data_IF_299015607043
#
_entry.id   IF_299015607043
#
_cell.length_a   1.000
_cell.length_b   1.000
_cell.length_c   1.000
_cell.angle_alpha   90.00
_cell.angle_beta   90.00
_cell.angle_gamma   90.00
#
_symmetry.space_group_name_H-M   'P 1'
#
loop_
_entity.id
_entity.type
_entity.pdbx_description
1 polymer ?
#
# COMPACT_ATOMS: atom_id res chain seq x y z
N UNK A 1 0.18 -53.46 4.01
CA UNK A 1 -0.37 -52.26 3.60
C UNK A 1 0.75 -51.32 3.37
N UNK A 2 0.77 -50.54 1.96
CA UNK A 2 2.29 -50.38 0.62
C UNK A 2 3.32 -49.00 1.87
N UNK A 3 4.22 -49.36 1.54
CA UNK A 3 4.91 -48.35 2.62
C UNK A 3 4.61 -47.07 1.67
N UNK A 4 4.61 -47.08 0.02
CA UNK A 4 4.65 -46.11 -0.84
C UNK A 4 3.34 -45.21 -0.84
N UNK A 5 2.67 -45.78 -0.39
CA UNK A 5 1.11 -44.78 -0.34
C UNK A 5 1.20 -44.21 1.23
N UNK A 6 2.33 -44.73 1.95
CA UNK A 6 2.35 -43.62 3.55
C UNK A 6 2.80 -42.70 2.85
N UNK A 7 4.33 -42.89 2.62
CA UNK A 7 5.47 -41.78 1.92
C UNK A 7 4.52 -40.87 1.12
N UNK A 8 3.54 -41.03 0.18
CA UNK A 8 2.81 -40.13 -1.30
C UNK A 8 2.40 -39.19 -0.22
N UNK A 9 1.68 -40.10 0.38
CA UNK A 9 0.74 -39.42 1.56
C UNK A 9 0.81 -38.19 2.79
N UNK A 10 2.27 -38.52 3.03
CA UNK A 10 3.34 -37.54 3.95
C UNK A 10 3.72 -36.60 2.69
N UNK A 11 4.02 -37.31 1.68
CA UNK A 11 4.67 -35.81 0.89
C UNK A 11 3.67 -34.79 0.55
N UNK A 12 2.57 -34.97 -0.20
CA UNK A 12 1.37 -34.79 -0.29
C UNK A 12 1.17 -33.32 0.84
N UNK A 13 0.69 -34.00 2.17
CA UNK A 13 0.42 -33.47 3.38
C UNK A 13 1.33 -31.84 3.51
N UNK A 14 2.72 -32.51 3.68
CA UNK A 14 3.84 -31.33 3.59
C UNK A 14 3.90 -30.31 2.26
N UNK A 15 3.79 -30.78 1.49
CA UNK A 15 3.62 -29.63 -0.19
C UNK A 15 2.43 -28.94 0.53
N UNK A 16 0.93 -29.37 0.92
CA UNK A 16 -0.21 -28.51 1.17
C UNK A 16 0.07 -27.50 2.25
N UNK A 17 0.79 -28.08 3.11
CA UNK A 17 0.81 -27.40 4.17
C UNK A 17 1.78 -26.21 3.98
N UNK A 18 2.84 -26.46 3.21
CA UNK A 18 4.18 -25.78 2.79
C UNK A 18 3.39 -24.47 2.07
N UNK A 19 2.39 -24.67 0.99
CA UNK A 19 1.36 -23.89 0.27
C UNK A 19 0.68 -23.06 1.15
N UNK A 20 -0.10 -23.64 2.17
CA UNK A 20 -0.96 -22.78 3.08
C UNK A 20 -0.53 -21.75 4.03
N UNK A 21 1.17 -22.60 4.49
CA UNK A 21 1.57 -21.26 5.32
C UNK A 21 2.25 -20.08 4.54
N UNK A 22 3.02 -20.31 2.98
CA UNK A 22 3.42 -19.50 2.37
C UNK A 22 2.30 -18.20 2.23
N UNK A 23 0.87 -19.29 1.89
CA UNK A 23 -0.35 -17.92 1.58
C UNK A 23 -0.46 -17.17 3.26
N UNK A 24 -0.53 -18.23 4.01
CA UNK A 24 -0.98 -17.39 5.22
C UNK A 24 0.55 -16.36 5.92
N UNK A 25 1.52 -16.28 5.82
CA UNK A 25 2.97 -15.27 5.58
C UNK A 25 2.50 -14.35 5.48
N UNK A 26 2.43 -14.68 3.70
CA UNK A 26 2.07 -13.23 2.63
C UNK A 26 1.21 -12.99 2.51
N UNK A 27 -0.31 -13.37 3.39
CA UNK A 27 -1.26 -12.18 3.85
C UNK A 27 -0.64 -11.28 5.07
N UNK A 28 -0.20 -11.97 5.92
CA UNK A 28 -0.13 -10.83 7.40
C UNK A 28 1.15 -10.20 6.91
N UNK A 29 2.29 -9.94 6.00
CA UNK A 29 3.06 -9.13 5.73
C UNK A 29 2.45 -7.98 4.60
N UNK A 30 1.54 -7.90 3.91
CA UNK A 30 0.27 -7.27 3.43
C UNK A 30 -0.46 -6.68 4.33
N UNK A 31 -1.11 -7.43 5.37
CA UNK A 31 -1.83 -6.54 6.38
C UNK A 31 -1.18 -6.01 6.89
N UNK A 32 0.05 -6.31 7.51
CA UNK A 32 1.43 -5.60 8.00
C UNK A 32 2.02 -4.04 7.77
N UNK A 33 2.30 -4.39 6.22
CA UNK A 33 2.41 -2.99 5.28
C UNK A 33 1.19 -1.94 5.71
N UNK A 34 0.29 -2.59 5.21
CA UNK A 34 -1.13 -1.62 5.07
C UNK A 34 -1.55 -1.60 5.97
N UNK A 35 -1.31 -1.85 7.43
CA UNK A 35 -1.13 -1.39 8.73
C UNK A 35 -0.40 -0.20 8.61
N UNK A 36 1.12 -0.64 8.58
CA UNK A 36 1.97 0.84 8.97
C UNK A 36 2.07 2.07 7.81
N UNK A 37 1.79 1.67 6.70
CA UNK A 37 1.57 2.33 6.05
C UNK A 37 0.51 3.65 5.51
N UNK A 38 -0.64 3.07 6.68
CA UNK A 38 -1.75 3.73 6.97
C UNK A 38 -1.11 4.72 8.52
N UNK A 39 -0.08 4.52 9.11
CA UNK A 39 0.17 4.91 10.58
C UNK A 39 1.18 5.99 9.68
N UNK A 40 2.08 5.52 8.92
CA UNK A 40 3.26 6.61 8.00
C UNK A 40 1.80 7.48 7.45
N UNK A 41 0.50 7.44 7.21
CA UNK A 41 0.13 8.73 6.25
C UNK A 41 -0.72 9.31 7.73
N UNK A 42 -0.92 8.87 8.24
CA UNK A 42 -1.40 9.58 9.66
C UNK A 42 -0.54 10.41 10.27
N UNK A 43 0.95 10.26 10.56
CA UNK A 43 1.71 10.73 10.97
C UNK A 43 2.02 12.10 10.02
N UNK A 44 2.00 11.77 9.04
CA UNK A 44 2.40 13.01 7.34
C UNK A 44 1.34 14.14 7.99
N UNK A 45 -0.28 13.66 8.07
CA UNK A 45 -1.11 14.72 8.14
C UNK A 45 -1.01 15.48 9.56
N UNK A 46 -0.44 14.98 10.36
CA UNK A 46 -0.69 15.55 11.54
C UNK A 46 0.57 16.35 11.45
N UNK A 47 1.40 16.38 11.08
CA UNK A 47 2.91 16.99 11.12
C UNK A 47 3.60 16.39 11.78
N UNK A 48 3.33 15.53 12.25
CA UNK A 48 4.79 14.12 13.06
C UNK A 48 5.14 13.43 12.18
N UNK A 49 5.55 13.35 10.78
CA UNK A 49 6.22 12.57 10.20
C UNK A 49 8.11 13.13 10.47
N UNK A 50 8.67 12.17 10.06
CA UNK A 50 10.55 12.37 10.25
C UNK A 50 11.06 11.85 8.94
N UNK A 51 11.98 12.59 8.57
CA UNK A 51 13.06 12.51 7.66
C UNK A 51 13.55 11.11 7.59
N UNK A 52 13.90 10.13 8.69
CA UNK A 52 14.31 9.27 9.31
C UNK A 52 12.80 7.59 8.19
N UNK A 53 11.62 8.46 8.31
CA UNK A 53 10.55 7.67 7.99
C UNK A 53 11.15 6.86 5.85
N UNK A 54 12.15 7.60 5.77
CA UNK A 54 11.94 7.37 4.13
C UNK A 54 11.93 5.61 3.86
N UNK A 55 13.02 4.99 4.60
CA UNK A 55 13.29 4.03 4.35
C UNK A 55 11.84 3.25 4.55
N UNK A 56 11.33 3.04 5.59
CA UNK A 56 9.95 2.68 6.11
C UNK A 56 8.78 3.05 5.17
N UNK A 57 8.76 4.34 4.36
CA UNK A 57 7.65 4.32 3.40
C UNK A 57 7.97 3.48 2.26
N UNK A 58 9.78 3.34 1.90
CA UNK A 58 9.90 2.88 0.41
C UNK A 58 10.04 1.01 0.62
N UNK A 59 10.62 0.53 1.60
CA UNK A 59 10.38 -0.71 1.51
C UNK A 59 8.33 -1.48 2.18
N UNK A 60 7.93 -0.34 2.46
CA UNK A 60 6.67 -0.84 3.01
C UNK A 60 6.04 -0.48 1.43
N UNK A 61 6.33 0.31 0.52
CA UNK A 61 5.89 0.77 -1.03
C UNK A 61 5.51 -0.22 -1.60
N UNK A 62 7.21 -1.03 -1.72
CA UNK A 62 8.12 -1.76 -2.58
C UNK A 62 6.99 -3.46 -2.22
N UNK A 63 6.36 -3.36 -0.92
CA UNK A 63 5.93 -5.17 -0.49
C UNK A 63 4.97 -4.56 -1.31
N UNK A 64 4.19 -3.26 -0.84
CA UNK A 64 2.62 -3.18 -0.93
C UNK A 64 2.31 -3.36 -2.73
N UNK A 65 3.44 -2.50 -4.00
CA UNK A 65 3.87 -2.97 -5.49
C UNK A 65 3.54 -4.27 -6.07
N UNK A 66 4.01 -5.00 -5.08
CA UNK A 66 3.38 -6.96 -5.39
C UNK A 66 1.94 -6.92 -5.58
N UNK A 67 1.23 -6.20 -4.86
CA UNK A 67 -0.26 -6.40 -4.86
C UNK A 67 -1.14 -5.22 -5.23
N UNK A 68 -1.06 -5.17 -6.82
CA UNK A 68 -1.78 -3.69 -6.97
C UNK A 68 -3.32 -3.99 -6.48
N UNK A 69 -3.67 -4.53 -6.27
CA UNK A 69 -4.94 -4.51 -6.02
C UNK A 69 -5.32 -4.14 -4.12
N UNK A 70 -4.43 -4.64 -3.25
CA UNK A 70 -4.37 -4.16 -1.94
C UNK A 70 -3.95 -2.85 -2.01
N UNK A 71 -2.90 -2.20 -3.52
CA UNK A 71 -2.57 -1.17 -3.13
C UNK A 71 -3.36 0.22 -3.52
N UNK A 72 -3.66 -0.51 -4.43
CA UNK A 72 -4.80 0.85 -4.51
C UNK A 72 -6.38 0.79 -3.90
N UNK A 73 -6.41 0.09 -3.10
CA UNK A 73 -7.40 0.27 -2.45
C UNK A 73 -6.75 1.06 -1.19
N UNK A 74 -6.31 0.57 -0.27
CA UNK A 74 -5.66 1.11 0.46
C UNK A 74 -5.19 2.60 -0.26
N UNK A 75 -4.45 3.06 -1.52
CA UNK A 75 -4.78 4.69 -1.93
C UNK A 75 -5.99 5.16 -2.06
N UNK A 76 -6.74 4.55 -2.46
CA UNK A 76 -8.21 4.95 -2.58
C UNK A 76 -9.11 5.23 -1.24
N UNK A 77 -8.77 4.76 0.02
CA UNK A 77 -8.77 4.88 1.53
C UNK A 77 -8.15 5.95 1.84
N UNK A 78 -7.18 6.06 1.86
CA UNK A 78 -6.16 7.25 2.89
C UNK A 78 -5.19 7.90 1.67
N UNK A 79 -5.77 8.05 0.29
CA UNK A 79 -4.89 8.96 -0.24
C UNK A 79 -3.19 8.77 -0.47
N UNK A 80 -2.58 7.50 0.06
CA UNK A 80 -1.70 7.08 0.16
C UNK A 80 -0.38 7.78 -0.77
N UNK A 81 -0.44 7.38 -2.07
CA UNK A 81 0.36 8.69 -2.93
C UNK A 81 0.60 9.75 -2.69
N UNK A 82 -0.60 10.43 -2.46
CA UNK A 82 -0.87 11.73 -1.75
C UNK A 82 0.02 12.13 -0.60
N UNK A 83 0.11 11.17 0.30
CA UNK A 83 0.27 10.79 1.45
C UNK A 83 2.77 10.88 1.33
N UNK A 84 2.41 10.31 0.55
CA UNK A 84 3.89 9.83 0.32
C UNK A 84 4.47 10.96 -0.62
N UNK A 85 3.82 11.73 -1.24
CA UNK A 85 4.35 12.98 -2.20
C UNK A 85 4.48 14.48 -1.18
N UNK A 86 3.41 14.34 0.07
CA UNK A 86 3.68 15.32 0.78
C UNK A 86 4.03 15.44 1.75
N UNK A 87 5.11 13.81 2.16
CA UNK A 87 6.03 13.70 3.18
C UNK A 87 7.04 13.92 2.02
N UNK A 88 7.87 13.55 1.01
CA UNK A 88 8.64 14.05 0.19
C UNK A 88 8.44 15.34 -0.34
N UNK A 89 8.23 16.43 -0.25
CA UNK A 89 7.88 17.58 -0.18
C UNK A 89 8.25 18.36 1.07
N UNK A 90 7.32 17.76 2.05
CA UNK A 90 7.75 18.21 3.89
C UNK A 90 9.60 17.82 3.93
N UNK A 91 9.93 16.59 3.61
CA UNK A 91 11.33 16.37 3.90
C UNK A 91 12.76 16.22 2.69
N UNK A 92 12.69 15.81 1.68
CA UNK A 92 13.12 16.05 0.60
C UNK A 92 12.24 16.29 -0.51
N UNK A 93 12.55 17.76 -0.33
CA UNK A 93 11.72 18.74 -1.37
C UNK A 93 12.86 18.47 -2.98
N UNK A 94 13.81 18.66 -2.79
CA UNK A 94 14.89 18.36 -3.97
C UNK A 94 14.92 17.00 -4.66
N UNK A 95 14.14 15.84 -4.01
CA UNK A 95 13.69 14.32 -5.07
C UNK A 95 13.54 15.19 -6.51
N UNK A 96 14.16 13.86 -7.37
CA UNK A 96 13.81 14.54 -8.37
C UNK A 96 12.73 13.44 -9.13
N UNK A 97 12.17 12.57 -8.20
CA UNK A 97 11.25 11.52 -8.41
C UNK A 97 9.69 12.51 -7.72
N UNK A 98 9.57 13.32 -6.91
CA UNK A 98 8.73 14.59 -6.86
C UNK A 98 7.52 14.65 -7.88
N UNK A 99 8.08 14.79 -9.15
CA UNK A 99 7.43 15.57 -10.16
C UNK A 99 6.53 15.02 -10.75
N UNK A 100 7.43 13.39 -10.94
CA UNK A 100 6.40 12.07 -11.38
C UNK A 100 5.41 11.68 -10.26
N UNK A 101 5.90 11.81 -9.14
CA UNK A 101 4.59 11.13 -8.31
C UNK A 101 3.90 12.12 -7.99
N UNK A 102 3.52 13.16 -8.20
CA UNK A 102 3.07 14.32 -8.07
C UNK A 102 1.85 13.86 -9.08
N UNK A 103 2.51 13.52 -10.44
CA UNK A 103 1.28 13.53 -11.62
C UNK A 103 0.77 12.44 -11.35
N UNK A 104 1.05 11.32 -10.93
CA UNK A 104 0.89 9.81 -10.59
C UNK A 104 -0.25 10.05 -9.67
N UNK A 105 -0.14 10.71 -8.59
CA UNK A 105 -1.24 11.08 -7.65
C UNK A 105 -2.17 11.93 -7.87
N UNK A 106 -1.99 13.06 -8.98
CA UNK A 106 -2.92 13.40 -9.51
C UNK A 106 -4.16 13.48 -10.53
N UNK A 107 -3.65 12.09 -11.25
CA UNK A 107 -4.35 11.14 -12.07
C UNK A 107 -5.54 10.50 -11.63
N UNK A 108 -5.19 9.94 -10.38
CA UNK A 108 -6.17 9.04 -9.43
C UNK A 108 -7.20 10.48 -8.98
N UNK A 109 -6.93 11.13 -8.60
CA UNK A 109 -7.58 12.95 -8.03
C UNK A 109 -8.65 13.28 -8.68
N UNK A 110 -8.30 13.11 -10.15
CA UNK A 110 -9.24 13.37 -10.91
C UNK A 110 -10.46 12.36 -11.48
N UNK A 111 -9.93 10.85 -11.33
CA UNK A 111 -11.18 9.75 -10.94
C UNK A 111 -11.55 9.95 -9.43
N UNK A 112 -11.38 10.58 -8.82
CA UNK A 112 -12.39 10.54 -7.18
C UNK A 112 -13.01 11.83 -7.29
N UNK A 113 -12.68 13.16 -8.31
CA UNK A 113 -13.28 14.06 -8.12
C UNK A 113 -14.21 14.29 -9.04
N UNK A 114 -14.61 13.40 -10.08
CA UNK A 114 -16.14 13.11 -10.41
C UNK A 114 -17.11 13.12 -9.80
N UNK A 115 -17.30 13.32 -8.42
CA UNK A 115 -18.18 13.88 -7.52
C UNK A 115 -18.45 15.44 -7.84
N UNK A 116 -19.18 15.79 -8.33
CA UNK A 116 -19.84 17.13 -8.15
C UNK A 116 -19.63 18.08 -7.44
N UNK A 117 -19.23 18.91 -8.00
CA UNK A 117 -18.81 20.68 -7.29
C UNK A 117 -19.79 21.12 -8.32
N UNK A 118 -21.79 20.11 -8.04
CA UNK A 118 -22.75 20.65 -8.35
C UNK A 118 -22.88 21.74 -7.60
N UNK A 119 -22.42 23.24 -7.98
CA UNK A 119 -23.86 24.24 -8.06
C UNK A 119 -24.38 24.54 -6.71
N UNK A 120 -23.08 25.41 -5.81
CA UNK A 120 -23.65 26.21 -5.14
C UNK A 120 -23.09 27.60 -5.14
N UNK A 121 -24.24 28.21 -5.86
CA UNK A 121 -24.01 29.36 -7.14
C UNK A 121 -25.77 30.01 -6.67
N UNK A 122 -26.38 29.66 -5.62
CA UNK A 122 -27.40 30.69 -4.69
C UNK A 122 -27.21 32.32 -5.28
N UNK A 123 -27.44 32.91 -6.12
CA UNK A 123 -27.79 34.19 -6.37
C UNK A 123 -28.44 34.72 -7.78
N UNK A 124 -29.71 34.60 -7.05
CA UNK A 124 -30.51 35.79 -7.41
C UNK A 124 -32.03 35.26 -7.13
#
# INVERSE_FOLDING_TARGET
MNTFILWGGLALLVALLTFLNQKQVYSSKVKRAYRELRELTERVRDGRSEAADLESWESLLAEMEKHPNEFNKLDYEIGLRRGFVLYLERHYPQDVRLPALQEAAAHQKDSVWGIKFGDYGSKK
#
